data_IF_325933367857
#
_entry.id   IF_325933367857
#
_cell.length_a   1.000
_cell.length_b   1.000
_cell.length_c   1.000
_cell.angle_alpha   90.00
_cell.angle_beta   90.00
_cell.angle_gamma   90.00
#
_symmetry.space_group_name_H-M   'P 1'
#
loop_
_entity.id
_entity.type
_entity.pdbx_description
1 polymer ?
#
# COMPACT_ATOMS: atom_id res chain seq x y z
N UNK A 1 -5.63 -5.09 -52.58
CA UNK A 1 -5.00 -3.61 -52.26
C UNK A 1 -4.50 -3.94 -50.40
N UNK A 2 -3.41 -4.45 -50.29
CA UNK A 2 -3.24 -4.38 -48.71
C UNK A 2 -3.41 -3.29 -48.11
N UNK A 3 -3.91 -3.27 -47.19
CA UNK A 3 -4.30 -2.11 -46.36
C UNK A 3 -3.04 -1.96 -45.34
N UNK A 4 -2.17 -0.82 -45.51
CA UNK A 4 -1.20 -0.33 -44.52
C UNK A 4 -1.63 -0.40 -43.47
N UNK A 5 -0.79 -0.85 -42.09
CA UNK A 5 -0.88 -0.92 -41.13
C UNK A 5 -0.85 0.41 -40.36
N UNK A 6 -1.65 0.38 -39.41
CA UNK A 6 -2.70 1.55 -38.51
C UNK A 6 -1.08 2.44 -38.01
N UNK A 7 -0.98 2.89 -37.90
CA UNK A 7 0.01 4.13 -37.29
C UNK A 7 -0.02 4.93 -35.96
N UNK A 8 -1.45 4.58 -35.47
CA UNK A 8 -1.75 5.49 -34.53
C UNK A 8 -1.31 5.47 -33.13
N UNK A 9 -0.74 6.16 -31.92
CA UNK A 9 -0.44 5.51 -31.15
C UNK A 9 -1.56 5.19 -30.03
N UNK A 10 -2.80 5.97 -30.28
CA UNK A 10 -3.84 5.60 -29.53
C UNK A 10 -4.77 4.03 -30.18
N UNK A 11 -5.09 3.88 -29.23
CA UNK A 11 -5.86 2.42 -29.26
C UNK A 11 -6.94 2.18 -27.79
N UNK A 12 -8.48 1.81 -28.32
CA UNK A 12 -9.47 1.39 -27.65
C UNK A 12 -10.04 -0.07 -27.97
N UNK A 13 -10.44 -1.10 -26.65
CA UNK A 13 -10.67 -2.20 -26.92
C UNK A 13 -9.91 -3.02 -28.63
N UNK A 14 -9.08 -2.58 -28.99
CA UNK A 14 -8.22 -3.18 -30.07
C UNK A 14 -8.56 -2.52 -31.26
N UNK A 15 -9.13 -1.43 -31.39
CA UNK A 15 -9.46 -0.37 -32.36
C UNK A 15 -8.64 0.67 -32.37
N UNK A 16 -8.12 1.23 -33.30
CA UNK A 16 -7.75 2.71 -33.39
C UNK A 16 -8.40 3.47 -33.35
N UNK A 17 -8.23 4.49 -32.07
CA UNK A 17 -9.42 5.68 -31.81
C UNK A 17 -9.58 6.66 -32.93
N UNK A 18 -8.26 6.90 -33.27
CA UNK A 18 -8.03 7.99 -34.53
C UNK A 18 -8.79 7.42 -36.05
N UNK A 19 -8.52 6.68 -36.38
CA UNK A 19 -8.99 5.79 -38.02
C UNK A 19 -10.46 4.62 -37.84
N UNK A 20 -9.78 3.98 -36.61
CA UNK A 20 -11.28 2.98 -36.48
C UNK A 20 -10.67 1.32 -37.17
N UNK A 21 -9.59 1.52 -37.48
CA UNK A 21 -8.70 0.24 -38.15
C UNK A 21 -8.31 -0.82 -37.00
N UNK A 22 -9.01 -1.85 -37.34
CA UNK A 22 -8.53 -3.04 -36.19
C UNK A 22 -7.32 -3.64 -36.46
N UNK A 23 -6.56 -3.17 -35.03
CA UNK A 23 -5.30 -3.28 -34.48
C UNK A 23 -4.59 -4.43 -34.60
N UNK A 24 -6.26 -5.46 -33.76
CA UNK A 24 -5.52 -6.76 -33.33
C UNK A 24 -4.58 -6.79 -32.13
N UNK A 25 -4.59 -7.98 -30.88
CA UNK A 25 -3.83 -8.57 -30.47
C UNK A 25 -2.41 -9.01 -31.24
N UNK A 26 -1.91 -8.09 -32.37
CA UNK A 26 -1.20 -9.10 -33.46
C UNK A 26 0.32 -9.49 -32.52
N UNK A 27 0.59 -10.15 -32.04
CA UNK A 27 1.44 -10.41 -31.93
C UNK A 27 2.42 -10.95 -32.84
N UNK A 28 2.86 -9.57 -33.74
CA UNK A 28 3.80 -9.29 -34.68
C UNK A 28 5.16 -9.43 -34.03
N UNK A 29 5.87 -10.24 -34.13
CA UNK A 29 7.63 -10.72 -33.77
C UNK A 29 8.26 -9.55 -33.80
N UNK A 30 8.01 -8.22 -33.52
CA UNK A 30 8.67 -6.64 -33.64
C UNK A 30 7.93 -5.85 -32.37
N UNK A 31 8.57 -5.77 -31.33
CA UNK A 31 8.33 -5.35 -30.26
C UNK A 31 8.39 -3.90 -30.22
N UNK A 32 7.80 -3.25 -30.87
CA UNK A 32 7.94 -2.08 -31.02
C UNK A 32 5.97 -1.48 -30.75
N UNK A 33 5.01 -2.46 -30.14
CA UNK A 33 3.64 -2.37 -29.95
C UNK A 33 3.55 -2.61 -28.79
N UNK A 34 4.14 -2.41 -27.34
CA UNK A 34 4.02 -2.55 -25.99
C UNK A 34 2.30 -1.50 -25.99
N UNK A 35 1.34 -1.94 -25.99
CA UNK A 35 0.25 -1.58 -25.74
C UNK A 35 -0.10 -1.13 -24.26
N UNK A 36 0.22 0.34 -23.52
CA UNK A 36 0.70 0.97 -22.31
C UNK A 36 -1.04 1.59 -22.19
N UNK A 37 -2.12 0.85 -20.38
CA UNK A 37 -2.73 1.45 -20.19
C UNK A 37 -2.46 2.77 -19.92
N UNK A 38 -2.87 3.67 -20.35
CA UNK A 38 -2.74 5.29 -19.63
C UNK A 38 -3.85 5.56 -19.21
N UNK A 39 -4.96 5.14 -18.82
CA UNK A 39 -5.99 5.12 -18.03
C UNK A 39 -6.09 4.39 -16.63
N UNK A 40 -6.23 5.99 -15.82
CA UNK A 40 -6.91 5.33 -14.08
C UNK A 40 -8.48 4.84 -14.49
N UNK A 41 -8.87 5.20 -15.28
CA UNK A 41 -10.52 4.64 -15.12
C UNK A 41 -11.12 4.22 -16.59
N UNK A 42 -10.61 4.01 -17.51
CA UNK A 42 -10.76 3.13 -18.54
C UNK A 42 -10.46 1.78 -19.19
N UNK A 43 -10.79 0.87 -18.86
CA UNK A 43 -10.15 -0.11 -19.30
C UNK A 43 -10.46 -0.13 -21.06
N UNK A 44 -8.52 -0.78 -21.09
CA UNK A 44 -8.89 -0.67 -22.66
C UNK A 44 -8.70 0.49 -23.58
N UNK A 45 -8.22 1.44 -22.98
CA UNK A 45 -7.38 2.62 -23.51
C UNK A 45 -6.05 2.32 -23.39
N UNK A 46 -5.57 1.83 -24.34
CA UNK A 46 -3.99 2.44 -24.72
C UNK A 46 -3.21 2.73 -25.70
N UNK A 47 -1.82 3.17 -25.33
CA UNK A 47 -0.96 3.74 -26.00
C UNK A 47 0.22 2.99 -26.55
N UNK A 48 0.82 3.55 -27.29
CA UNK A 48 1.95 2.86 -27.81
C UNK A 48 3.50 3.69 -26.75
N UNK A 49 4.27 2.58 -26.60
CA UNK A 49 5.35 3.47 -25.32
C UNK A 49 5.96 5.01 -25.70
N UNK A 50 5.97 4.88 -26.88
CA UNK A 50 6.49 6.42 -27.23
C UNK A 50 5.51 7.19 -26.71
N UNK A 51 4.20 7.74 -27.05
CA UNK A 51 3.30 8.10 -26.45
C UNK A 51 3.31 8.13 -25.25
N UNK A 52 3.01 6.92 -24.11
CA UNK A 52 2.91 6.84 -23.39
C UNK A 52 4.74 7.59 -22.19
N UNK A 53 5.67 7.55 -23.46
CA UNK A 53 7.05 8.00 -22.52
C UNK A 53 6.71 10.08 -22.79
N UNK A 54 6.22 10.15 -23.51
CA UNK A 54 5.52 11.47 -24.09
C UNK A 54 4.96 12.42 -23.35
N UNK A 55 3.90 11.78 -22.87
CA UNK A 55 2.92 11.98 -21.73
C UNK A 55 3.65 12.15 -20.51
N UNK A 56 4.48 10.93 -20.46
CA UNK A 56 5.27 10.80 -18.78
C UNK A 56 6.27 12.50 -19.09
N UNK A 57 7.23 12.81 -19.82
CA UNK A 57 8.06 13.76 -20.08
C UNK A 57 6.96 14.70 -19.93
N UNK A 58 6.03 15.29 -20.12
CA UNK A 58 5.02 16.39 -20.03
C UNK A 58 4.70 16.20 -18.66
N UNK A 59 4.02 14.97 -18.20
CA UNK A 59 3.63 15.20 -16.77
C UNK A 59 4.98 15.59 -15.60
N UNK A 60 6.21 15.04 -16.06
CA UNK A 60 7.29 15.19 -15.35
C UNK A 60 7.65 17.10 -15.63
N UNK A 61 7.43 17.28 -16.47
CA UNK A 61 8.36 19.26 -16.90
C UNK A 61 7.34 19.63 -16.06
N UNK A 62 6.04 19.28 -16.05
CA UNK A 62 4.83 20.11 -15.13
C UNK A 62 4.84 19.90 -14.02
N UNK A 63 5.25 18.62 -12.93
CA UNK A 63 5.42 18.95 -11.87
C UNK A 63 6.72 19.46 -11.62
N UNK A 64 7.83 19.79 -12.27
CA UNK A 64 9.02 20.22 -11.93
C UNK A 64 8.82 21.76 -11.86
N UNK A 65 8.16 22.38 -12.97
CA UNK A 65 7.90 23.71 -13.10
C UNK A 65 6.87 24.29 -11.83
N UNK A 66 5.98 23.25 -11.54
CA UNK A 66 5.09 23.66 -10.45
C UNK A 66 5.60 22.99 -8.79
N UNK A 67 7.01 22.66 -8.73
CA UNK A 67 7.77 22.33 -7.70
C UNK A 67 6.56 21.33 -6.62
N UNK A 68 5.99 19.82 -7.66
CA UNK A 68 5.86 19.04 -6.94
C UNK A 68 6.09 17.84 -7.71
N UNK A 69 5.70 16.91 -6.37
CA UNK A 69 6.17 15.43 -6.42
C UNK A 69 4.79 14.65 -7.20
N UNK A 70 4.86 13.27 -7.60
CA UNK A 70 3.22 12.33 -7.11
C UNK A 70 3.82 11.51 -5.83
N UNK A 71 2.42 11.51 -5.32
CA UNK A 71 2.36 10.76 -4.06
C UNK A 71 1.28 9.70 -4.45
N UNK A 72 1.31 8.13 -4.67
CA UNK A 72 0.34 6.94 -4.38
C UNK A 72 0.11 7.17 -2.24
N UNK A 73 -1.44 7.07 -2.73
CA UNK A 73 -1.37 7.05 -1.61
C UNK A 73 -3.00 6.15 -1.18
N UNK A 74 -1.98 4.62 -0.10
CA UNK A 74 -2.81 3.82 -0.19
C UNK A 74 -4.40 4.11 0.75
N UNK A 75 -5.68 3.39 1.10
CA UNK A 75 -6.46 3.73 1.84
C UNK A 75 -6.45 2.79 3.15
N UNK A 76 -7.15 1.83 3.00
CA UNK A 76 -6.91 0.77 4.46
C UNK A 76 -6.10 0.73 5.24
N UNK A 77 -6.12 0.74 6.67
CA UNK A 77 -5.09 0.92 7.21
C UNK A 77 -4.00 1.95 7.54
N UNK A 78 -4.17 2.51 6.09
CA UNK A 78 -2.87 3.73 5.47
C UNK A 78 -3.69 5.54 6.15
N UNK A 79 -4.95 5.54 5.18
CA UNK A 79 -5.17 6.97 6.07
C UNK A 79 -6.81 7.13 6.10
N UNK A 80 -7.12 5.58 6.58
CA UNK A 80 -8.31 4.91 6.71
C UNK A 80 -8.75 3.69 7.49
N UNK A 81 -9.41 3.25 7.90
CA UNK A 81 -9.89 2.07 8.67
C UNK A 81 -11.05 1.83 9.17
N UNK A 82 -11.54 1.01 7.98
CA UNK A 82 -12.85 0.05 7.53
C UNK A 82 -13.56 -0.79 8.93
N UNK A 83 -14.43 -0.80 8.49
CA UNK A 83 -15.58 -1.90 9.31
C UNK A 83 -16.69 -2.09 8.96
N UNK A 84 -17.14 -3.13 8.64
CA UNK A 84 -18.64 -3.70 8.57
C UNK A 84 -19.97 -4.67 9.54
N UNK A 85 -18.31 -4.08 10.71
CA UNK A 85 -19.14 -5.00 12.18
C UNK A 85 -20.24 -4.02 12.43
N UNK A 86 -21.55 -4.34 12.61
CA UNK A 86 -22.98 -3.46 13.07
C UNK A 86 -22.88 -2.81 14.27
N UNK A 87 -21.86 -3.26 15.26
CA UNK A 87 -21.64 -3.01 16.64
C UNK A 87 -21.43 -1.38 16.55
N UNK A 88 -20.22 -1.09 15.51
CA UNK A 88 -20.15 0.46 15.16
C UNK A 88 -21.47 1.65 15.55
N UNK A 89 -22.10 0.54 14.50
CA UNK A 89 -23.87 1.69 14.18
C UNK A 89 -24.77 1.46 15.96
N UNK A 90 -24.06 0.60 16.68
CA UNK A 90 -24.77 0.14 17.74
C UNK A 90 -24.25 1.63 18.60
N UNK A 91 -22.63 1.27 18.96
CA UNK A 91 -22.34 2.71 19.74
C UNK A 91 -22.06 4.13 18.79
N UNK A 92 -22.39 4.25 17.82
CA UNK A 92 -23.04 5.64 17.41
C UNK A 92 -24.45 6.14 17.68
N UNK A 93 -25.20 5.16 18.05
CA UNK A 93 -26.61 5.49 17.99
C UNK A 93 -26.80 5.98 19.99
N UNK A 94 -25.99 5.03 20.33
CA UNK A 94 -26.20 4.47 21.97
C UNK A 94 -25.11 6.29 22.54
N UNK A 95 -26.28 6.94 22.87
CA UNK A 95 -25.16 8.21 23.55
C UNK A 95 -24.45 7.86 25.21
N UNK A 96 -25.20 6.48 26.00
CA UNK A 96 -24.68 6.28 27.02
C UNK A 96 -23.34 5.22 27.14
N UNK A 97 -23.01 4.64 25.82
CA UNK A 97 -21.80 3.80 25.11
C UNK A 97 -20.82 4.49 25.74
N UNK A 98 -19.20 3.77 25.99
CA UNK A 98 -18.67 4.80 26.50
C UNK A 98 -17.25 4.94 25.17
N UNK A 99 -17.75 3.87 24.04
CA UNK A 99 -16.99 4.54 22.48
C UNK A 99 -17.91 5.43 22.08
N UNK A 100 -19.16 5.88 22.42
CA UNK A 100 -19.82 6.75 21.79
C UNK A 100 -18.83 7.94 21.50
N UNK A 101 -18.32 8.80 22.03
CA UNK A 101 -17.51 9.92 21.89
C UNK A 101 -16.71 9.76 20.79
N UNK A 102 -15.89 8.37 20.63
CA UNK A 102 -14.66 8.15 19.79
C UNK A 102 -15.40 7.80 18.56
N UNK A 103 -16.59 7.98 18.27
CA UNK A 103 -17.28 7.53 16.91
C UNK A 103 -17.87 8.82 15.95
N UNK A 104 -17.87 10.10 16.62
CA UNK A 104 -18.62 10.89 16.07
C UNK A 104 -17.89 11.55 14.38
N UNK A 105 -17.09 11.19 14.01
CA UNK A 105 -16.26 11.50 13.32
C UNK A 105 -16.05 10.39 12.13
N UNK A 106 -17.23 9.12 12.58
CA UNK A 106 -17.07 7.77 11.62
C UNK A 106 -17.95 8.07 10.61
N UNK A 107 -17.49 8.04 9.20
CA UNK A 107 -18.79 8.06 8.06
C UNK A 107 -18.94 6.72 7.93
N UNK A 108 -20.39 6.72 7.27
CA UNK A 108 -21.04 5.14 6.76
C UNK A 108 -21.37 5.60 5.45
N UNK A 109 -21.75 4.54 4.91
CA UNK A 109 -22.12 4.35 2.58
C UNK A 109 -22.57 3.00 2.49
N UNK A 110 -23.11 2.92 1.68
CA UNK A 110 -23.15 1.60 1.02
C UNK A 110 -23.01 1.24 -0.46
N UNK A 111 -22.72 0.53 -0.84
CA UNK A 111 -22.31 0.47 -1.91
C UNK A 111 -23.17 -0.24 -3.21
N UNK A 112 -23.48 0.07 -4.02
CA UNK A 112 -24.66 0.06 -4.98
C UNK A 112 -24.91 -1.60 -5.18
N UNK A 113 -26.14 -2.09 -4.77
CA UNK A 113 -26.55 -3.61 -5.16
C UNK A 113 -26.02 -4.01 -4.12
N UNK A 114 -25.89 -3.14 -2.54
CA UNK A 114 -25.46 -4.45 -1.31
C UNK A 114 -26.63 -3.26 -0.68
N UNK A 115 -26.96 -3.83 0.57
CA UNK A 115 -27.36 -3.89 2.35
C UNK A 115 -25.98 -3.54 2.87
N UNK A 116 -25.10 -3.33 2.66
CA UNK A 116 -24.15 -4.07 3.83
C UNK A 116 -23.60 -2.28 4.03
N UNK A 117 -23.62 -1.67 4.93
CA UNK A 117 -23.23 -0.65 6.09
C UNK A 117 -21.71 -0.89 5.81
N UNK A 118 -20.86 0.08 5.28
CA UNK A 118 -19.42 0.27 5.59
C UNK A 118 -19.34 1.47 7.17
N UNK A 119 -18.67 1.31 8.14
CA UNK A 119 -18.10 2.46 8.81
C UNK A 119 -16.35 2.64 8.26
N UNK A 120 -16.32 3.68 7.89
CA UNK A 120 -15.46 4.37 8.13
C UNK A 120 -14.97 5.38 9.17
N UNK A 121 -13.42 5.18 9.66
CA UNK A 121 -12.90 5.75 10.55
C UNK A 121 -11.47 6.32 9.62
N UNK A 122 -11.72 8.03 9.50
CA UNK A 122 -10.62 8.66 8.95
C UNK A 122 -9.80 8.61 9.94
N UNK A 123 -8.07 8.52 9.43
CA UNK A 123 -7.11 8.67 10.18
C UNK A 123 -6.92 10.26 11.04
N UNK A 124 -6.57 10.09 12.03
CA UNK A 124 -6.55 11.57 13.11
C UNK A 124 -5.50 12.88 12.18
N UNK A 125 -6.57 14.09 11.78
CA UNK A 125 -5.89 15.17 11.03
C UNK A 125 -5.89 14.86 9.85
N UNK A 126 -6.35 13.98 9.07
CA UNK A 126 -6.27 13.45 7.77
C UNK A 126 -6.95 14.23 6.57
N UNK A 127 -7.74 15.78 6.92
CA UNK A 127 -7.83 16.90 6.29
C UNK A 127 -6.84 17.89 6.42
N UNK A 128 -6.31 18.57 7.41
CA UNK A 128 -5.45 18.90 7.38
C UNK A 128 -3.95 18.60 6.71
N UNK A 129 -3.47 17.24 6.78
CA UNK A 129 -2.83 16.15 6.06
C UNK A 129 -2.93 16.70 4.42
N UNK A 130 -3.87 16.49 4.32
CA UNK A 130 -4.73 16.60 2.39
C UNK A 130 -4.23 18.01 2.27
N UNK A 131 -5.06 19.25 3.01
CA UNK A 131 -4.81 20.15 2.68
C UNK A 131 -3.02 20.56 2.19
N UNK A 132 -2.19 19.87 3.52
CA UNK A 132 -0.56 20.45 3.73
C UNK A 132 -0.14 19.44 2.35
N UNK A 133 -0.43 18.27 2.46
CA UNK A 133 0.58 17.71 1.21
C UNK A 133 0.33 18.08 -0.02
N UNK A 134 -0.71 18.23 -0.64
CA UNK A 134 -1.72 18.75 -2.17
C UNK A 134 -0.66 19.62 -2.01
N UNK A 135 0.51 20.76 -1.55
CA UNK A 135 1.16 22.02 -1.96
C UNK A 135 2.29 21.61 -2.63
N UNK A 136 3.08 20.35 -2.53
CA UNK A 136 4.09 20.12 -2.81
C UNK A 136 4.02 18.62 -3.44
N UNK A 137 2.96 17.87 -3.85
CA UNK A 137 2.31 16.52 -4.14
C UNK A 137 0.88 16.34 -4.86
N UNK A 138 1.32 16.15 -5.93
CA UNK A 138 -0.09 15.40 -6.66
C UNK A 138 -0.43 14.03 -6.83
N UNK A 139 -1.36 14.02 -5.65
CA UNK A 139 -1.72 12.82 -4.98
C UNK A 139 -3.05 11.65 -6.29
N UNK A 140 -2.33 10.67 -6.08
CA UNK A 140 -3.30 9.47 -6.71
C UNK A 140 -3.70 8.48 -5.84
N UNK A 141 -4.84 7.88 -5.33
CA UNK A 141 -5.42 6.61 -4.57
C UNK A 141 -4.76 5.48 -5.41
N UNK A 142 -4.39 4.41 -4.96
CA UNK A 142 -4.13 3.06 -4.98
C UNK A 142 -4.51 2.48 -4.10
N UNK A 143 -5.45 1.36 -4.08
CA UNK A 143 -6.29 0.45 -3.45
C UNK A 143 -6.37 -1.00 -4.15
N UNK A 144 -6.29 -1.58 -2.78
CA UNK A 144 -6.49 -3.12 -3.26
C UNK A 144 -8.54 -3.57 -2.79
N UNK A 145 -8.52 -2.42 -2.37
CA UNK A 145 -10.12 -2.55 -2.50
C UNK A 145 -10.84 -2.56 -3.83
N UNK A 146 -12.27 -2.28 -4.53
CA UNK A 146 -12.91 -2.53 -5.49
C UNK A 146 -13.48 -0.95 -6.13
N UNK A 147 -13.23 -0.75 -7.35
CA UNK A 147 -13.34 0.87 -7.67
C UNK A 147 -15.07 1.72 -6.91
N UNK A 148 -16.07 0.73 -6.47
CA UNK A 148 -16.70 1.27 -5.71
C UNK A 148 -16.81 1.63 -4.30
N UNK A 149 -16.29 1.10 -3.59
CA UNK A 149 -15.18 1.18 -2.92
C UNK A 149 -14.51 2.25 -2.66
N UNK A 150 -14.15 2.38 -3.17
CA UNK A 150 -12.77 3.28 -3.94
C UNK A 150 -13.32 4.58 -3.61
N UNK A 151 -14.23 4.84 -4.52
CA UNK A 151 -15.34 6.09 -4.86
C UNK A 151 -15.91 6.43 -3.58
N UNK A 152 -16.46 5.49 -2.82
CA UNK A 152 -16.93 5.71 -1.82
C UNK A 152 -16.24 6.43 -0.85
N UNK A 153 -15.00 6.13 -0.62
CA UNK A 153 -14.23 6.35 0.39
C UNK A 153 -13.97 7.56 -0.10
N UNK A 154 -13.31 7.67 -1.30
CA UNK A 154 -12.93 9.24 -1.84
C UNK A 154 -14.16 10.53 -2.09
N UNK A 155 -15.09 9.79 -2.13
CA UNK A 155 -16.58 11.06 -2.09
C UNK A 155 -16.21 11.42 -0.48
N UNK A 156 -15.85 10.58 0.48
CA UNK A 156 -15.78 11.12 2.13
C UNK A 156 -14.79 12.08 2.48
N UNK A 157 -13.68 11.64 1.69
CA UNK A 157 -12.47 12.55 2.18
C UNK A 157 -12.09 13.73 1.15
N UNK A 158 -12.95 13.64 -0.28
CA UNK A 158 -12.17 14.61 -1.68
C UNK A 158 -13.89 14.87 -1.83
N UNK A 159 -14.78 15.28 -1.08
CA UNK A 159 -16.20 16.02 -1.82
C UNK A 159 -16.52 16.76 -3.11
N UNK A 160 -15.55 17.40 -3.24
CA UNK A 160 -15.71 18.15 -4.70
C UNK A 160 -15.02 17.69 -5.49
N UNK A 161 -13.91 16.66 -5.68
CA UNK A 161 -13.07 16.13 -5.96
C UNK A 161 -11.56 16.85 -6.52
N UNK A 162 -11.24 17.98 -5.78
CA UNK A 162 -10.37 18.95 -6.22
C UNK A 162 -9.21 17.70 -6.10
N UNK A 163 -8.40 17.16 -5.28
CA UNK A 163 -7.38 16.46 -4.65
C UNK A 163 -7.04 15.33 -5.52
N UNK A 164 -8.16 14.13 -5.66
CA UNK A 164 -7.56 12.88 -6.28
C UNK A 164 -8.06 12.56 -7.80
N UNK A 165 -9.41 13.76 -8.03
CA UNK A 165 -9.60 14.27 -9.56
C UNK A 165 -10.25 12.67 -9.81
N UNK A 166 -9.35 11.65 -11.38
CA UNK A 166 -10.03 10.43 -11.46
C UNK A 166 -8.94 9.62 -11.38
N UNK A 167 -7.83 10.32 -10.75
CA UNK A 167 -6.46 9.66 -10.15
C UNK A 167 -6.74 8.52 -8.92
N UNK A 168 -7.55 7.45 -9.45
CA UNK A 168 -7.93 6.89 -8.44
C UNK A 168 -7.74 4.78 -9.39
N UNK A 169 -6.94 4.14 -8.80
CA UNK A 169 -6.89 2.79 -9.38
C UNK A 169 -7.41 2.08 -7.86
N UNK A 170 -8.03 1.25 -8.51
CA UNK A 170 -8.80 0.25 -7.55
C UNK A 170 -8.23 -1.23 -8.20
N UNK A 171 -8.79 -2.23 -7.42
CA UNK A 171 -8.57 -3.47 -7.84
C UNK A 171 -8.77 -3.93 -8.70
N UNK A 172 -9.67 -3.30 -9.44
CA UNK A 172 -10.56 -3.67 -10.79
C UNK A 172 -10.05 -3.30 -12.00
N UNK A 173 -8.94 -2.32 -11.97
CA UNK A 173 -8.04 -1.79 -13.19
C UNK A 173 -6.52 -2.17 -13.27
N UNK A 174 -6.43 -2.35 -11.52
CA UNK A 174 -4.80 -2.77 -11.44
C UNK A 174 -3.81 -3.13 -11.84
N UNK A 175 -4.65 -4.52 -12.70
CA UNK A 175 -4.09 -5.57 -13.04
C UNK A 175 -3.24 -6.28 -12.30
N UNK A 176 -3.44 -6.75 -10.94
CA UNK A 176 -3.43 -7.29 -10.12
C UNK A 176 -3.85 -7.45 -8.93
N UNK A 177 -4.21 -8.66 -8.44
CA UNK A 177 -4.81 -8.94 -6.95
C UNK A 177 -4.25 -9.19 -5.45
N UNK A 178 -2.65 -9.06 -5.93
CA UNK A 178 -1.70 -9.60 -4.72
C UNK A 178 -0.57 -8.23 -4.64
N UNK A 179 -0.37 -7.75 -5.62
CA UNK A 179 0.74 -6.89 -5.67
C UNK A 179 0.16 -5.35 -6.63
N UNK A 180 0.73 -4.25 -6.20
CA UNK A 180 1.01 -2.94 -7.17
C UNK A 180 1.92 -2.76 -7.54
N UNK A 181 2.02 -2.65 -8.67
CA UNK A 181 3.54 -1.67 -9.28
C UNK A 181 2.57 0.31 -9.58
N UNK A 182 4.03 0.40 -9.55
CA UNK A 182 4.14 2.36 -9.77
C UNK A 182 3.87 1.92 -11.07
N UNK A 183 4.63 0.97 -11.88
CA UNK A 183 4.78 1.04 -13.45
C UNK A 183 2.86 1.22 -14.61
N UNK A 184 2.07 1.09 -13.15
CA UNK A 184 0.38 0.83 -13.41
C UNK A 184 0.15 2.42 -13.63
N UNK A 185 1.13 3.42 -13.01
CA UNK A 185 0.09 4.42 -13.05
C UNK A 185 1.55 5.66 -13.68
N UNK A 186 2.70 4.80 -13.91
CA UNK A 186 3.84 5.82 -14.55
C UNK A 186 5.14 4.97 -14.64
N UNK A 187 4.57 4.28 -16.24
CA UNK A 187 5.43 3.36 -16.67
C UNK A 187 6.27 3.56 -17.21
N UNK A 188 7.18 4.64 -17.34
CA UNK A 188 8.17 4.92 -17.80
C UNK A 188 9.28 5.46 -17.37
N UNK A 189 9.30 6.53 -16.08
CA UNK A 189 9.66 6.96 -15.04
C UNK A 189 8.98 6.97 -13.52
N UNK A 190 10.00 6.40 -12.58
CA UNK A 190 9.31 6.99 -11.62
C UNK A 190 10.57 7.66 -10.68
N UNK A 191 11.00 8.25 -10.99
CA UNK A 191 12.20 9.22 -10.36
C UNK A 191 11.27 10.40 -9.06
N UNK A 192 9.89 10.96 -9.47
CA UNK A 192 9.48 11.71 -8.96
C UNK A 192 8.30 11.31 -7.89
N UNK A 193 8.20 9.71 -8.24
CA UNK A 193 7.07 8.88 -7.68
C UNK A 193 7.56 8.91 -5.92
N UNK A 194 6.52 9.35 -4.82
CA UNK A 194 6.38 8.50 -3.63
C UNK A 194 5.74 8.09 -3.59
N UNK A 195 5.50 6.68 -2.64
CA UNK A 195 4.49 5.95 -1.92
C UNK A 195 4.25 5.65 -0.84
N UNK A 196 2.57 5.95 -0.35
CA UNK A 196 2.50 6.18 1.21
C UNK A 196 1.73 4.75 1.36
N UNK A 197 1.95 3.48 2.08
CA UNK A 197 0.91 2.80 2.37
C UNK A 197 1.74 1.84 3.19
N UNK A 198 0.68 1.05 4.39
CA UNK A 198 0.96 0.33 5.43
C UNK A 198 1.83 -1.04 5.17
N UNK A 199 1.35 -1.54 3.94
CA UNK A 199 2.51 -2.96 3.57
C UNK A 199 3.41 -2.77 2.53
N UNK A 200 4.62 -3.23 2.97
CA UNK A 200 5.75 -3.32 2.42
C UNK A 200 5.61 -4.38 1.05
N UNK A 201 5.33 -5.52 1.68
CA UNK A 201 4.88 -7.06 0.35
C UNK A 201 4.20 -6.59 -0.49
N UNK A 202 3.39 -5.60 -0.67
CA UNK A 202 2.65 -5.58 -2.00
C UNK A 202 3.21 -4.62 -2.79
N UNK A 203 4.24 -4.35 -2.28
CA UNK A 203 4.99 -2.98 -3.39
C UNK A 203 6.50 -3.66 -3.61
N UNK A 204 6.72 -4.59 -3.43
CA UNK A 204 7.76 -5.66 -3.20
C UNK A 204 8.91 -5.02 -2.88
N UNK A 205 8.67 -4.13 -1.39
CA UNK A 205 9.90 -3.50 -0.89
C UNK A 205 10.28 -2.11 -1.65
N UNK A 206 9.53 -1.77 -2.54
CA UNK A 206 10.14 -0.55 -3.45
C UNK A 206 10.79 0.48 -2.89
N UNK A 207 11.88 1.11 -3.25
CA UNK A 207 12.50 2.14 -3.21
C UNK A 207 11.66 3.61 -2.76
N UNK A 208 10.59 3.48 -3.71
CA UNK A 208 9.89 4.65 -3.20
C UNK A 208 8.95 4.87 -2.05
N UNK A 209 8.99 3.40 -1.34
CA UNK A 209 7.66 3.32 -0.52
C UNK A 209 8.22 4.39 0.61
N UNK A 210 7.23 4.83 1.44
CA UNK A 210 7.50 5.22 2.65
C UNK A 210 6.20 4.18 3.41
N UNK A 211 7.25 3.81 3.85
CA UNK A 211 6.05 2.28 5.11
C UNK A 211 5.27 3.21 6.43
N UNK A 212 3.67 3.25 6.36
CA UNK A 212 3.72 3.72 7.54
C UNK A 212 2.87 2.97 8.44
N UNK A 213 3.06 3.34 9.97
CA UNK A 213 2.27 2.49 10.79
C UNK A 213 0.60 2.09 10.22
N UNK A 214 0.28 0.74 10.71
CA UNK A 214 -1.29 0.35 10.15
C UNK A 214 -2.20 1.03 11.30
N UNK A 215 -2.98 1.67 10.36
CA UNK A 215 -3.97 2.50 11.50
C UNK A 215 -5.09 1.38 12.10
N UNK A 216 -5.09 1.32 13.01
CA UNK A 216 -5.83 0.28 13.97
C UNK A 216 -6.70 0.80 14.91
N UNK A 217 -7.43 1.36 14.47
CA UNK A 217 -9.07 2.19 15.28
C UNK A 217 -9.95 0.90 15.97
N UNK A 218 -10.34 0.25 14.44
CA UNK A 218 -11.25 -0.38 15.04
C UNK A 218 -10.58 -1.85 15.91
N UNK A 219 -9.84 -1.66 16.97
CA UNK A 219 -9.36 -3.03 17.38
C UNK A 219 -9.86 -4.37 16.77
N UNK A 220 -9.29 -5.05 16.52
CA UNK A 220 -9.15 -6.12 15.92
C UNK A 220 -9.55 -6.67 14.83
N UNK A 221 -10.38 -5.51 13.93
CA UNK A 221 -10.40 -5.72 12.45
C UNK A 221 -8.84 -5.51 12.14
N UNK A 222 -9.07 -6.04 10.84
CA UNK A 222 -8.16 -6.28 9.53
C UNK A 222 -8.08 -5.27 8.62
N UNK A 223 -7.21 -5.43 8.07
CA UNK A 223 -7.62 -4.75 6.49
C UNK A 223 -8.85 -5.44 6.14
N UNK A 224 -9.94 -4.58 5.56
CA UNK A 224 -11.09 -5.69 4.77
C UNK A 224 -10.57 -5.82 3.73
N UNK A 225 -10.04 -4.99 2.75
CA UNK A 225 -9.47 -5.49 1.48
C UNK A 225 -8.47 -6.15 0.99
N UNK A 226 -8.13 -7.29 2.20
CA UNK A 226 -6.93 -7.95 1.92
C UNK A 226 -6.35 -9.81 2.37
N UNK A 227 -8.01 -9.91 1.64
CA UNK A 227 -8.19 -11.53 1.59
C UNK A 227 -7.15 -12.04 0.70
N UNK A 228 -7.23 -11.23 -0.32
CA UNK A 228 -5.42 -12.16 -1.64
C UNK A 228 -4.15 -11.76 -0.93
N UNK A 229 -3.99 -10.59 -0.06
CA UNK A 229 -2.93 -10.04 0.48
C UNK A 229 -2.24 -11.18 0.88
N UNK A 230 -1.28 -11.31 0.77
CA UNK A 230 -0.08 -12.70 1.92
C UNK A 230 -0.50 -12.73 3.51
N UNK A 231 -0.35 -13.12 4.08
CA UNK A 231 -1.01 -12.88 5.07
C UNK A 231 0.25 -12.15 6.14
N UNK A 232 -0.11 -11.18 7.18
CA UNK A 232 1.21 -10.99 7.81
C UNK A 232 1.69 -11.42 8.78
N UNK A 233 3.08 -11.32 8.76
CA UNK A 233 4.13 -11.99 9.40
C UNK A 233 3.46 -11.67 11.00
N UNK A 234 2.40 -12.38 11.54
CA UNK A 234 2.51 -12.07 13.47
C UNK A 234 3.81 -11.68 14.21
N UNK A 235 4.53 -10.75 14.36
CA UNK A 235 5.56 -10.12 15.44
C UNK A 235 4.86 -10.48 16.79
N UNK A 236 5.70 -11.38 17.51
CA UNK A 236 5.45 -11.75 18.24
C UNK A 236 5.51 -10.42 19.47
N UNK A 237 3.94 -10.29 19.85
CA UNK A 237 3.19 -9.37 21.21
C UNK A 237 4.44 -9.72 22.48
N UNK A 238 5.03 -8.87 22.78
CA UNK A 238 5.52 -8.81 24.27
C UNK A 238 4.44 -9.00 25.27
N UNK A 239 3.68 -9.86 25.66
CA UNK A 239 2.47 -10.48 26.33
C UNK A 239 2.96 -11.65 27.55
N UNK A 240 2.68 -11.48 28.82
CA UNK A 240 3.03 -12.27 29.66
C UNK A 240 2.23 -13.73 29.72
N UNK A 241 3.35 -14.51 29.91
CA UNK A 241 2.66 -16.27 29.74
C UNK A 241 1.44 -16.68 29.99
N UNK A 242 0.62 -16.80 29.02
CA UNK A 242 -0.57 -17.93 29.35
C UNK A 242 -1.35 -18.12 28.06
N UNK A 243 -1.40 -18.66 26.89
CA UNK A 243 -1.75 -19.16 26.40
C UNK A 243 -0.86 -20.33 25.43
N UNK A 244 -1.11 -21.44 25.23
CA UNK A 244 -0.68 -22.64 24.65
C UNK A 244 -1.14 -22.70 23.25
N UNK A 245 -0.56 -22.71 22.44
CA UNK A 245 -1.16 -22.70 20.57
C UNK A 245 -1.33 -23.96 20.17
N UNK A 246 -2.75 -24.58 20.00
CA UNK A 246 -3.30 -25.71 19.14
C UNK A 246 -3.09 -25.84 17.66
N UNK A 247 -2.13 -26.59 17.40
CA UNK A 247 -1.84 -27.33 16.10
C UNK A 247 -2.62 -27.41 15.24
N UNK A 248 -2.69 -26.14 14.29
CA UNK A 248 -3.08 -26.73 12.91
C UNK A 248 -2.14 -26.81 11.89
N UNK A 249 -1.62 -28.16 11.07
CA UNK A 249 -0.51 -28.12 10.06
C UNK A 249 -1.31 -27.90 9.08
N UNK A 250 -0.45 -26.26 7.85
CA UNK A 250 -0.86 -26.53 7.29
C UNK A 250 0.49 -26.67 5.91
N UNK A 251 0.71 -27.63 5.07
CA UNK A 251 1.61 -27.98 4.07
C UNK A 251 1.92 -26.86 3.86
N UNK A 252 3.07 -25.84 3.51
CA UNK A 252 3.13 -24.95 2.16
C UNK A 252 4.46 -25.85 1.35
N UNK A 253 3.89 -26.23 -0.26
CA UNK A 253 4.94 -26.53 -0.91
C UNK A 253 5.05 -25.48 -1.61
N UNK A 254 6.50 -24.90 -1.16
CA UNK A 254 7.49 -23.89 -1.82
C UNK A 254 7.77 -24.39 -3.28
N UNK A 255 7.51 -23.73 -4.21
CA UNK A 255 7.91 -23.66 -5.79
C UNK A 255 8.86 -22.32 -5.98
N UNK A 256 10.61 -23.00 -6.15
CA UNK A 256 10.65 -21.25 -6.78
C UNK A 256 10.52 -20.67 -7.95
N UNK A 257 10.47 -19.88 -8.65
CA UNK A 257 10.28 -19.84 -10.15
C UNK A 257 11.24 -18.77 -10.31
N UNK A 258 12.26 -18.78 -10.94
CA UNK A 258 13.37 -17.87 -11.56
C UNK A 258 12.60 -16.69 -12.10
N UNK A 259 13.02 -15.57 -12.56
CA UNK A 259 13.66 -14.29 -13.04
C UNK A 259 12.24 -14.62 -14.77
N UNK A 260 10.93 -14.28 -14.70
CA UNK A 260 10.24 -14.18 -15.81
C UNK A 260 9.62 -12.87 -15.69
N UNK A 261 9.33 -12.23 -16.82
CA UNK A 261 9.53 -10.87 -17.50
C UNK A 261 7.84 -10.53 -16.96
N UNK A 262 7.46 -10.02 -16.20
CA UNK A 262 5.99 -9.42 -15.62
C UNK A 262 5.22 -9.37 -16.87
N UNK A 263 4.19 -10.09 -17.46
CA UNK A 263 3.30 -10.35 -18.20
C UNK A 263 2.51 -9.58 -17.23
N UNK A 264 1.17 -8.98 -17.75
CA UNK A 264 0.19 -8.15 -16.88
C UNK A 264 -0.49 -9.47 -17.26
N UNK A 265 -0.94 -10.18 -16.02
CA UNK A 265 -1.64 -11.11 -15.36
C UNK A 265 -3.21 -10.59 -15.63
N UNK A 266 -3.65 -11.34 -16.74
CA UNK A 266 -5.49 -10.82 -16.77
C UNK A 266 -5.81 -11.61 -16.03
N UNK A 267 -6.52 -11.13 -15.16
CA UNK A 267 -7.38 -12.04 -13.26
C UNK A 267 -8.60 -12.52 -14.39
N UNK A 268 -8.56 -13.66 -14.65
CA UNK A 268 -9.44 -14.36 -15.39
C UNK A 268 -10.92 -14.37 -14.10
N UNK A 269 -12.18 -14.36 -14.75
CA UNK A 269 -13.52 -14.32 -14.42
C UNK A 269 -13.89 -15.06 -13.02
N UNK A 270 -13.42 -16.02 -12.65
CA UNK A 270 -13.06 -17.34 -12.09
C UNK A 270 -12.79 -16.94 -11.18
N UNK A 271 -11.50 -16.57 -10.87
CA UNK A 271 -10.60 -15.74 -10.12
C UNK A 271 -11.73 -14.52 -9.10
N UNK A 272 -11.92 -14.10 -10.04
CA UNK A 272 -12.63 -12.59 -9.39
C UNK A 272 -14.03 -12.86 -8.85
N UNK A 273 -14.34 -13.97 -9.38
CA UNK A 273 -16.38 -14.64 -8.83
C UNK A 273 -15.31 -15.41 -7.45
N UNK A 274 -13.91 -16.28 -7.20
CA UNK A 274 -13.53 -16.35 -6.07
C UNK A 274 -13.56 -15.77 -5.16
N UNK A 275 -12.48 -14.60 -5.80
CA UNK A 275 -12.00 -13.42 -4.65
C UNK A 275 -13.89 -12.74 -4.07
N UNK A 276 -14.65 -12.40 -5.05
CA UNK A 276 -15.67 -11.71 -4.11
C UNK A 276 -16.57 -12.73 -3.44
N UNK A 277 -16.52 -14.36 -3.33
CA UNK A 277 -17.24 -15.03 -2.45
C UNK A 277 -15.97 -15.08 -1.22
N UNK A 278 -15.03 -15.22 -1.24
CA UNK A 278 -14.46 -14.79 -0.31
C UNK A 278 -14.61 -13.66 0.65
N UNK A 279 -14.05 -12.67 0.08
CA UNK A 279 -14.53 -11.02 0.88
C UNK A 279 -16.09 -10.97 1.28
N UNK A 280 -16.93 -11.74 0.66
CA UNK A 280 -18.08 -11.61 1.05
C UNK A 280 -18.37 -12.50 2.29
N UNK A 281 -17.92 -13.73 2.65
CA UNK A 281 -18.09 -14.97 3.81
C UNK A 281 -17.40 -13.99 4.81
N UNK A 282 -15.91 -13.22 4.86
CA UNK A 282 -15.09 -12.47 5.58
C UNK A 282 -15.70 -11.42 6.30
N UNK A 283 -16.42 -10.62 5.28
CA UNK A 283 -17.82 -9.49 5.51
C UNK A 283 -18.56 -10.57 6.35
N UNK A 284 -19.45 -11.29 6.09
CA UNK A 284 -20.32 -12.00 6.77
C UNK A 284 -19.63 -12.84 8.47
N UNK A 285 -18.68 -12.93 8.17
CA UNK A 285 -18.03 -13.23 9.45
C UNK A 285 -18.10 -12.23 10.69
N UNK A 286 -17.70 -11.23 10.20
CA UNK A 286 -17.15 -10.05 10.90
C UNK A 286 -18.65 -9.38 11.56
N UNK A 287 -19.56 -9.56 10.59
CA UNK A 287 -21.49 -9.10 10.82
C UNK A 287 -21.79 -10.21 12.13
N UNK A 288 -21.64 -11.17 11.67
CA UNK A 288 -21.87 -12.32 12.96
C UNK A 288 -21.17 -12.56 14.09
N UNK A 289 -19.51 -12.81 13.74
CA UNK A 289 -19.10 -12.53 15.18
C UNK A 289 -18.78 -11.48 15.81
N UNK A 290 -19.19 -10.04 15.43
CA UNK A 290 -19.04 -8.81 15.96
C UNK A 290 -17.63 -9.09 16.76
N UNK A 291 -16.39 -9.33 16.49
CA UNK A 291 -14.99 -9.18 17.09
C UNK A 291 -15.18 -7.74 18.14
N UNK A 292 -15.71 -6.31 17.70
CA UNK A 292 -16.00 -5.19 18.60
C UNK A 292 -16.37 -5.42 20.00
N UNK A 293 -17.50 -6.26 19.45
CA UNK A 293 -18.68 -6.22 20.63
C UNK A 293 -18.21 -7.37 21.94
N UNK A 294 -17.57 -8.32 21.15
CA UNK A 294 -16.64 -9.33 22.32
C UNK A 294 -15.50 -8.60 22.94
N UNK A 295 -14.78 -7.82 22.08
CA UNK A 295 -13.00 -6.49 22.78
C UNK A 295 -13.75 -6.15 23.84
N UNK A 296 -15.39 -5.49 24.21
CA UNK A 296 -15.81 -4.71 24.77
C UNK A 296 -16.48 -4.89 26.30
N UNK A 297 -16.80 -7.18 25.98
CA UNK A 297 -16.97 -7.42 27.22
C UNK A 297 -16.28 -7.92 27.40
N UNK A 298 -15.07 -8.39 26.71
CA UNK A 298 -13.23 -8.97 27.82
C UNK A 298 -12.76 -7.57 28.61
N UNK A 299 -13.02 -6.41 27.95
CA UNK A 299 -12.28 -4.98 28.90
C UNK A 299 -12.90 -4.46 29.57
N UNK A 300 -14.61 -5.17 29.93
CA UNK A 300 -15.20 -4.47 30.85
C UNK A 300 -15.24 -5.14 31.83
N UNK A 301 -14.63 -6.56 31.57
CA UNK A 301 -14.34 -7.63 32.99
C UNK A 301 -12.91 -7.43 33.40
N UNK A 302 -12.16 -6.31 32.71
CA UNK A 302 -10.94 -6.01 33.30
C UNK A 302 -10.92 -4.47 33.56
N UNK A 303 -11.11 -3.63 33.02
CA UNK A 303 -10.62 -2.14 32.96
C UNK A 303 -11.56 -1.05 33.16
N UNK A 304 -13.32 -1.46 33.27
CA UNK A 304 -14.28 -0.23 33.21
C UNK A 304 -13.82 0.53 31.58
N UNK A 305 -12.85 0.79 30.59
CA UNK A 305 -12.46 1.80 29.89
C UNK A 305 -12.96 1.65 28.49
N UNK A 306 -13.03 2.48 27.50
CA UNK A 306 -13.73 2.63 26.17
C UNK A 306 -13.02 1.20 25.16
N UNK A 307 -13.22 0.57 24.50
CA UNK A 307 -12.81 0.33 22.88
C UNK A 307 -11.88 0.70 22.37
N UNK A 308 -12.86 1.28 22.23
CA UNK A 308 -12.25 2.73 21.06
C UNK A 308 -11.29 4.07 21.71
N UNK A 309 -10.39 3.90 21.29
CA UNK A 309 -9.11 5.41 21.60
C UNK A 309 -8.61 5.79 20.68
N UNK A 310 -8.47 6.91 19.81
CA UNK A 310 -8.46 7.61 18.73
C UNK A 310 -6.62 8.19 19.32
N UNK A 311 -5.52 7.97 19.49
CA UNK A 311 -4.46 8.69 19.86
C UNK A 311 -3.46 8.51 19.07
N UNK A 312 -3.69 8.10 17.26
CA UNK A 312 -2.89 7.87 16.22
C UNK A 312 -2.32 9.30 15.75
N UNK A 313 -1.07 9.67 15.64
CA UNK A 313 -0.29 10.84 15.36
C UNK A 313 0.71 10.91 14.11
N UNK A 314 0.27 9.36 13.19
CA UNK A 314 1.23 9.05 12.35
C UNK A 314 1.10 10.08 11.20
N UNK A 315 -0.06 10.28 10.92
CA UNK A 315 -0.36 11.77 9.46
C UNK A 315 0.57 12.48 9.60
N UNK A 316 1.17 13.11 10.97
CA UNK A 316 1.46 14.09 11.40
C UNK A 316 3.34 14.07 10.66
N UNK A 317 4.34 12.97 11.17
CA UNK A 317 4.93 12.04 11.29
C UNK A 317 5.34 12.32 9.81
N UNK A 318 4.51 11.82 8.74
CA UNK A 318 4.26 11.15 7.60
C UNK A 318 4.51 12.84 6.64
N UNK A 319 3.94 13.67 7.09
CA UNK A 319 3.55 14.95 6.65
C UNK A 319 5.10 15.39 6.35
N UNK A 320 5.77 15.49 7.81
CA UNK A 320 7.19 16.12 8.15
C UNK A 320 8.08 15.12 7.49
N UNK A 321 8.16 14.06 7.04
CA UNK A 321 8.69 12.74 6.05
C UNK A 321 8.65 13.20 4.79
N UNK A 322 7.44 13.62 4.56
CA UNK A 322 6.58 13.83 2.74
C UNK A 322 7.67 15.51 2.19
N UNK A 323 7.15 16.66 3.27
CA UNK A 323 8.27 17.61 3.51
C UNK A 323 9.67 17.50 3.03
N UNK A 324 10.19 16.39 4.01
CA UNK A 324 11.75 16.64 3.64
C UNK A 324 11.94 15.67 2.79
N UNK A 325 12.05 14.70 2.10
CA UNK A 325 11.86 14.37 0.06
C UNK A 325 11.72 15.32 -0.52
N UNK A 326 10.47 15.84 0.27
CA UNK A 326 10.44 17.28 -1.66
C UNK A 326 11.37 18.44 -1.57
N UNK A 327 11.78 18.50 -0.25
CA UNK A 327 12.76 19.77 0.40
C UNK A 327 14.01 19.12 -0.56
N UNK A 328 14.52 17.61 -0.36
CA UNK A 328 15.79 17.51 -0.31
C UNK A 328 15.75 17.07 -2.15
N UNK A 329 15.03 16.69 -2.78
CA UNK A 329 14.71 16.55 -4.04
C UNK A 329 14.69 17.77 -5.00
N UNK A 330 14.28 18.75 -4.37
CA UNK A 330 14.07 20.18 -5.26
C UNK A 330 15.74 20.78 -4.90
N UNK A 331 16.17 20.66 -3.77
CA UNK A 331 17.71 21.36 -3.27
C UNK A 331 18.68 20.80 -4.34
N UNK A 332 18.34 18.92 -5.20
CA UNK A 332 19.24 18.57 -5.50
C UNK A 332 18.94 18.82 -7.49
N UNK A 333 17.92 18.86 -7.23
CA UNK A 333 17.25 19.65 -8.88
C UNK A 333 17.76 21.07 -9.36
N UNK A 334 17.83 22.09 -8.22
CA UNK A 334 18.36 23.03 -8.19
C UNK A 334 19.91 23.37 -7.93
N UNK A 335 20.64 22.41 -7.63
CA UNK A 335 21.85 22.21 -8.00
C UNK A 335 21.86 21.61 -9.38
N UNK A 336 21.28 20.64 -9.81
CA UNK A 336 21.28 20.69 -11.18
C UNK A 336 21.41 21.11 -12.23
N UNK A 337 20.18 22.19 -12.05
CA UNK A 337 19.81 23.27 -12.96
C UNK A 337 21.04 24.09 -13.13
N UNK A 338 22.27 24.11 -12.37
CA UNK A 338 23.21 25.33 -12.52
C UNK A 338 24.60 24.11 -13.29
N UNK A 339 24.25 23.08 -13.41
CA UNK A 339 25.35 21.92 -14.35
C UNK A 339 24.81 22.41 -15.61
N UNK A 340 25.53 22.22 -16.59
CA UNK A 340 25.48 22.15 -17.90
C UNK A 340 24.85 20.99 -18.54
N UNK A 341 23.84 20.99 -19.39
CA UNK A 341 22.92 19.70 -19.42
C UNK A 341 23.12 18.73 -20.09
N UNK A 342 24.63 18.79 -20.52
CA UNK A 342 25.18 17.19 -20.85
C UNK A 342 26.38 16.53 -19.46
N UNK A 343 26.24 17.16 -18.65
CA UNK A 343 26.63 16.31 -17.28
C UNK A 343 25.80 16.60 -16.26
N UNK A 344 24.48 16.87 -16.17
CA UNK A 344 23.20 17.18 -15.61
C UNK A 344 22.57 15.62 -15.41
N UNK A 345 23.15 15.57 -14.00
CA UNK A 345 22.27 14.47 -13.32
C UNK A 345 21.06 14.77 -12.77
N UNK A 346 19.83 14.11 -12.52
CA UNK A 346 18.73 14.55 -12.16
C UNK A 346 18.37 13.82 -10.79
N UNK A 347 17.66 14.58 -9.44
CA UNK A 347 17.32 14.12 -8.47
C UNK A 347 16.43 13.19 -9.00
N UNK A 348 16.77 11.69 -8.08
CA UNK A 348 15.83 10.46 -8.45
C UNK A 348 15.20 10.26 -6.60
N UNK A 349 14.01 10.09 -6.70
CA UNK A 349 13.38 9.41 -5.58
C UNK A 349 13.53 8.28 -4.64
N UNK A 350 13.99 7.37 -6.01
CA UNK A 350 14.29 6.39 -6.09
C UNK A 350 15.48 5.38 -5.28
N UNK A 351 16.64 6.89 -5.41
CA UNK A 351 17.76 6.63 -4.70
C UNK A 351 17.71 7.47 -3.08
N UNK A 352 17.21 8.71 -3.15
CA UNK A 352 17.33 9.55 -2.28
C UNK A 352 16.47 9.27 -1.17
N UNK A 353 15.35 8.44 -1.36
CA UNK A 353 14.47 7.71 0.23
C UNK A 353 14.95 6.81 0.68
N UNK A 354 15.75 5.30 -0.05
CA UNK A 354 16.87 4.83 0.54
C UNK A 354 18.09 5.59 1.21
N UNK A 355 18.19 6.13 0.52
CA UNK A 355 19.68 7.19 1.33
C UNK A 355 19.36 7.78 2.85
N UNK A 356 18.03 8.37 3.27
CA UNK A 356 17.68 8.89 3.61
C UNK A 356 17.08 7.67 4.82
N UNK A 357 16.91 6.80 4.61
CA UNK A 357 16.62 5.70 5.68
C UNK A 357 18.18 4.98 6.39
N UNK A 358 18.56 4.81 5.01
CA UNK A 358 20.02 4.01 5.59
C UNK A 358 21.38 4.89 6.47
N UNK A 359 20.52 5.98 6.76
CA UNK A 359 20.82 7.08 7.64
C UNK A 359 20.60 6.64 9.37
N UNK A 360 19.53 5.88 9.37
CA UNK A 360 18.83 5.97 10.86
C UNK A 360 19.50 4.85 11.56
N UNK A 361 20.02 3.58 11.11
CA UNK A 361 20.74 2.61 11.69
C UNK A 361 21.90 2.02 11.41
N UNK A 362 22.72 3.44 10.03
CA UNK A 362 23.90 3.08 10.26
C UNK A 362 24.85 2.61 11.33
N UNK A 363 26.04 1.43 11.31
CA UNK A 363 26.47 1.37 12.00
C UNK A 363 26.16 -0.11 12.85
N UNK A 364 24.55 -0.28 12.87
CA UNK A 364 23.78 -1.18 13.73
C UNK A 364 23.84 -2.81 13.21
N UNK A 365 24.46 -3.66 13.88
CA UNK A 365 24.72 -5.23 14.07
C UNK A 365 23.62 -5.38 14.57
N UNK A 366 22.66 -6.39 13.75
CA UNK A 366 21.01 -7.13 14.53
C UNK A 366 21.12 -8.11 14.25
N UNK A 367 21.09 -8.95 15.59
CA UNK A 367 20.87 -10.37 15.91
C UNK A 367 18.98 -10.57 16.37
N UNK A 368 18.39 -10.95 15.46
CA UNK A 368 16.69 -11.33 15.99
C UNK A 368 17.13 -12.70 16.73
N UNK A 369 15.80 -12.47 18.34
CA UNK A 369 16.08 -13.68 18.85
C UNK A 369 14.54 -13.60 19.01
N UNK A 370 14.27 -15.31 18.82
CA UNK A 370 12.60 -15.06 19.03
C UNK A 370 11.52 -14.37 18.38
N UNK A 371 11.93 -13.60 17.72
CA UNK A 371 11.18 -12.76 16.67
C UNK A 371 10.42 -13.19 15.34
N UNK A 372 11.28 -13.90 14.71
CA UNK A 372 10.97 -14.62 13.50
C UNK A 372 11.10 -15.74 13.50
N UNK A 373 10.27 -16.40 13.26
CA UNK A 373 9.55 -17.97 13.25
C UNK A 373 10.82 -18.55 12.70
N UNK A 374 10.94 -19.85 13.68
CA UNK A 374 12.05 -21.46 13.75
C UNK A 374 11.53 -21.82 12.17
N UNK A 375 12.68 -22.22 11.67
CA UNK A 375 12.83 -22.97 9.59
C UNK A 375 12.50 -21.70 8.86
N UNK A 376 12.36 -20.31 9.42
CA UNK A 376 12.03 -19.33 8.20
C UNK A 376 13.16 -18.79 7.88
N UNK A 377 13.89 -18.38 6.60
CA UNK A 377 15.00 -17.78 6.37
C UNK A 377 15.21 -16.28 6.63
N UNK A 378 15.51 -16.04 7.67
CA UNK A 378 15.55 -14.38 8.48
C UNK A 378 15.34 -13.61 7.41
N UNK A 379 16.11 -13.80 6.25
CA UNK A 379 16.78 -12.63 5.33
C UNK A 379 15.07 -12.17 4.51
N UNK A 380 14.37 -13.33 4.35
CA UNK A 380 12.95 -13.06 3.86
C UNK A 380 11.85 -12.80 4.59
N UNK A 381 12.38 -12.57 6.47
CA UNK A 381 11.26 -12.09 6.74
C UNK A 381 11.27 -10.30 6.70
N UNK A 382 9.85 -9.85 7.19
CA UNK A 382 9.49 -8.61 7.03
C UNK A 382 10.48 -7.21 8.08
N UNK A 383 10.69 -7.81 9.42
CA UNK A 383 11.67 -7.48 9.90
C UNK A 383 13.08 -7.01 9.67
N UNK A 384 13.35 -7.88 9.15
CA UNK A 384 15.03 -7.93 8.95
C UNK A 384 14.86 -7.43 7.31
N UNK A 385 13.91 -7.29 6.18
CA UNK A 385 14.26 -6.11 5.45
C UNK A 385 13.87 -5.11 5.46
N UNK A 386 13.06 -4.70 6.50
CA UNK A 386 13.11 -3.38 7.14
C UNK A 386 14.31 -3.02 7.80
N UNK A 387 14.78 -3.65 8.71
CA UNK A 387 15.92 -3.14 9.53
C UNK A 387 16.92 -2.87 8.61
N UNK A 388 17.08 -3.73 7.52
CA UNK A 388 18.06 -3.68 6.39
C UNK A 388 18.01 -2.42 5.44
N UNK A 389 16.73 -2.22 4.95
CA UNK A 389 16.22 -0.95 4.64
C UNK A 389 16.76 0.27 5.13
N UNK A 390 16.84 0.60 6.27
CA UNK A 390 16.86 1.60 7.42
C UNK A 390 18.12 1.71 8.09
N UNK A 391 19.32 0.62 6.88
CA UNK A 391 20.83 0.90 7.12
C UNK A 391 21.48 -0.41 8.18
N UNK A 392 20.74 -0.77 9.22
CA UNK A 392 21.00 -1.82 9.80
C UNK A 392 21.69 -3.01 9.35
N UNK A 393 22.96 -3.41 9.50
CA UNK A 393 23.22 -4.85 9.68
C UNK A 393 22.81 -6.31 10.39
N UNK A 394 22.34 -7.00 9.54
CA UNK A 394 21.41 -7.83 10.09
C UNK A 394 22.35 -9.32 10.28
N UNK A 395 22.68 -10.08 11.53
CA UNK A 395 23.53 -11.50 11.25
C UNK A 395 22.21 -12.20 12.16
N UNK A 396 22.29 -13.30 11.72
CA UNK A 396 21.95 -14.83 12.14
C UNK A 396 22.69 -15.58 13.82
N UNK A 397 23.67 -15.47 13.61
CA UNK A 397 24.73 -15.76 14.85
C UNK A 397 25.07 -14.13 15.95
N UNK A 398 25.42 -14.74 16.86
CA UNK A 398 25.71 -14.19 18.47
C UNK A 398 27.02 -13.96 17.70
N UNK A 399 27.77 -12.36 17.31
CA UNK A 399 29.42 -12.32 17.37
C UNK A 399 29.31 -11.50 18.04
N UNK A 400 30.99 -11.38 17.75
CA UNK A 400 31.44 -10.03 18.89
C UNK A 400 31.40 -8.44 17.90
N UNK A 401 30.75 -8.61 16.66
CA UNK A 401 30.15 -7.42 15.91
C UNK A 401 28.71 -6.99 16.31
N UNK A 402 27.92 -8.05 17.23
CA UNK A 402 26.60 -7.68 16.92
C UNK A 402 26.57 -6.61 18.23
N UNK A 403 25.49 -5.18 17.63
CA UNK A 403 25.27 -3.88 18.33
C UNK A 403 24.52 -4.19 19.55
N UNK A 404 23.12 -5.27 18.98
CA UNK A 404 21.88 -5.29 19.51
C UNK A 404 21.02 -5.98 19.24
N UNK A 405 20.32 -7.24 20.24
CA UNK A 405 19.74 -8.22 20.23
C UNK A 405 18.19 -7.49 20.21
N UNK A 406 17.38 -7.62 19.30
CA UNK A 406 16.30 -7.50 19.34
C UNK A 406 15.56 -9.18 19.72
N UNK A 407 14.98 -9.21 20.57
CA UNK A 407 14.44 -10.16 21.36
C UNK A 407 12.70 -10.00 21.92
N UNK A 408 12.12 -11.36 21.20
CA UNK A 408 10.98 -11.46 21.39
C UNK A 408 10.12 -11.82 22.47
N UNK A 409 10.83 -12.83 23.67
CA UNK A 409 10.86 -13.17 24.62
C UNK A 409 12.24 -12.65 25.67
N UNK A 410 11.51 -12.00 27.12
CA UNK A 410 12.85 -11.53 28.12
C UNK A 410 13.32 -13.22 28.54
N UNK A 411 12.85 -14.35 28.63
CA UNK A 411 13.86 -15.23 28.80
C UNK A 411 15.45 -15.61 27.71
N UNK A 412 16.19 -15.03 28.35
CA UNK A 412 17.13 -15.28 27.60
C UNK A 412 17.49 -16.48 28.37
N UNK A 413 17.19 -17.92 27.57
CA UNK A 413 17.93 -19.55 28.29
C UNK A 413 19.29 -19.26 26.88
N UNK A 414 20.47 -18.96 27.59
CA UNK A 414 21.46 -19.83 26.50
C UNK A 414 21.51 -21.09 25.85
N UNK A 415 20.54 -21.44 25.81
CA UNK A 415 20.42 -22.75 24.79
C UNK A 415 20.01 -22.53 23.48
N UNK A 416 19.55 -21.76 23.16
CA UNK A 416 18.74 -21.07 21.61
C UNK A 416 20.21 -20.69 20.83
N UNK A 417 21.04 -20.38 21.22
CA UNK A 417 21.64 -20.77 20.07
C UNK A 417 22.51 -21.64 19.67
N UNK A 418 21.34 -22.68 18.90
CA UNK A 418 21.87 -23.85 18.19
C UNK A 418 21.48 -23.74 16.88
N UNK A 419 22.82 -23.08 16.08
CA UNK A 419 23.30 -23.41 14.67
C UNK A 419 22.27 -24.55 13.72
N UNK A 420 21.10 -24.05 13.02
CA UNK A 420 21.09 -24.43 11.84
C UNK A 420 21.47 -23.38 10.69
#
# INVERSE_FOLDING_TARGET
MDQEPCSHAVQYNGLCAICGQDVGNSNTEEGSRANINMSHNVHGLMVNRSEAERLEQENAARLLETRRLSLIVDLDQTIIHAACDPTVGEWMNDKNNKNHPATKDIKQFVLPGSPLVYYIKLRPKLQEFLKEVTKQYELHIYTMGTRNYAEAVANKIDPDRTIFRERILSRDESGSLTQKNIQRLFPCDTSMVVVMDDRSDVWNWSPNLIKVKPYDFFVGIGDINSVFLPKREPIPKSETPNEQPQTKDAVSNGKESTEEREELDQVDAETLAKQQQEQDAMVEQQQNARPLLQKQNEMSLSQNQPVLVDNDEELDKILEILKEVHRKFYEDYDKAMKISPSHRIMPDVTTLLPDMKANILEGTVLLFSSVIPLGQDPQQSDIWRLAVSFGAQCTPELTGRVTHVVAGKVSFTRKEYVMV
#
